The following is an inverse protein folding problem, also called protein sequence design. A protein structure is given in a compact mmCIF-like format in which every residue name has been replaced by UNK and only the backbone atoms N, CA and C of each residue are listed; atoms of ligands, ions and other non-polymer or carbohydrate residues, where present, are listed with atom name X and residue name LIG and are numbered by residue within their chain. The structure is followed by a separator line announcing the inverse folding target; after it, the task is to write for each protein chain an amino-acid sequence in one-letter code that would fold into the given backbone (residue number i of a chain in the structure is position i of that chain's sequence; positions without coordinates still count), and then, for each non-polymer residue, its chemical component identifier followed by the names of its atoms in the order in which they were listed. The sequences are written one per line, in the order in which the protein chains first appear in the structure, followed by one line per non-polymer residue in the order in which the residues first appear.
data_IF_184876898583
#
_entry.id   IF_184876898583
#
_cell.length_a   1.000
_cell.length_b   1.000
_cell.length_c   1.000
_cell.angle_alpha   90.00
_cell.angle_beta   90.00
_cell.angle_gamma   90.00
#
_symmetry.space_group_name_H-M   'P 1'
#
loop_
_entity.id
_entity.type
_entity.pdbx_description
1 polymer ?
#
# COMPACT_ATOMS: atom_id res chain seq x y z
N UNK A 1 -1.94 16.43 6.68
CA UNK A 1 -1.01 16.16 6.36
C UNK A 1 -1.46 14.54 6.10
N UNK A 2 -1.18 13.98 4.92
CA UNK A 2 -1.79 12.25 4.74
C UNK A 2 -1.74 11.57 5.83
N UNK A 3 -0.11 11.76 6.34
CA UNK A 3 0.95 10.78 7.49
C UNK A 3 -0.13 11.22 8.55
N UNK A 4 -0.43 12.41 8.88
CA UNK A 4 -1.59 12.52 10.19
C UNK A 4 -2.70 11.71 10.21
N UNK A 5 -3.52 12.22 9.12
CA UNK A 5 -4.70 11.14 8.81
C UNK A 5 -4.96 9.57 9.04
N UNK A 6 -3.42 9.01 8.39
CA UNK A 6 -2.94 7.89 9.05
C UNK A 6 -2.61 7.33 10.04
N UNK A 7 -2.01 8.71 10.85
CA UNK A 7 -2.09 8.45 12.19
C UNK A 7 -3.01 8.42 13.20
N UNK A 8 -4.01 9.52 12.97
CA UNK A 8 -5.68 9.30 13.99
C UNK A 8 -6.23 7.77 13.57
N UNK A 9 -6.64 7.36 12.16
CA UNK A 9 -7.26 6.51 12.12
C UNK A 9 -6.43 5.13 12.72
N UNK A 10 -5.60 4.92 12.48
CA UNK A 10 -4.05 4.12 13.17
C UNK A 10 -4.60 4.25 14.96
N UNK A 11 -4.56 5.13 15.82
CA UNK A 11 -4.90 5.50 17.04
C UNK A 11 -6.29 5.11 17.68
N UNK A 12 -7.15 5.01 16.38
CA UNK A 12 -8.47 4.88 16.79
C UNK A 12 -8.50 3.38 16.43
N UNK A 13 -8.86 2.82 18.00
CA UNK A 13 -9.00 1.19 18.30
C UNK A 13 -10.14 0.63 17.80
N UNK A 14 -11.41 1.59 17.49
CA UNK A 14 -12.11 1.23 16.97
C UNK A 14 -12.41 0.67 15.40
N UNK A 15 -11.37 0.96 14.67
CA UNK A 15 -11.29 0.98 13.43
C UNK A 15 -10.32 -0.92 13.23
N UNK A 16 -9.94 -1.32 14.20
CA UNK A 16 -9.18 -2.33 14.23
C UNK A 16 -9.94 -3.54 14.85
N UNK A 17 -10.99 -3.49 15.46
CA UNK A 17 -11.83 -4.55 16.28
C UNK A 17 -12.65 -5.18 14.97
N UNK A 18 -12.27 -6.81 14.68
CA UNK A 18 -13.31 -7.50 13.68
C UNK A 18 -12.25 -7.04 12.15
N UNK A 19 -11.45 -6.27 12.07
CA UNK A 19 -10.58 -6.42 11.02
C UNK A 19 -9.59 -7.58 10.65
N UNK A 20 -10.14 -7.88 9.31
CA UNK A 20 -9.03 -8.61 9.00
C UNK A 20 -7.96 -8.36 8.11
N UNK A 21 -7.16 -8.54 8.80
CA UNK A 21 -5.83 -8.19 7.57
C UNK A 21 -5.41 -8.96 6.22
N UNK A 22 -5.89 -8.48 5.86
CA UNK A 22 -6.10 -8.67 4.24
C UNK A 22 -4.66 -8.17 3.46
N UNK A 23 -3.57 -9.20 3.14
CA UNK A 23 -2.51 -8.98 2.78
C UNK A 23 -2.33 -7.73 1.40
N UNK A 24 -1.43 -7.31 0.91
CA UNK A 24 -1.23 -6.70 -0.10
C UNK A 24 -0.32 -7.65 -1.08
N UNK A 25 -0.84 -8.78 -1.94
CA UNK A 25 -0.39 -9.68 -2.76
C UNK A 25 0.83 -9.36 -3.67
N UNK A 26 0.68 -8.03 -4.57
CA UNK A 26 1.79 -7.81 -5.34
C UNK A 26 1.71 -6.31 -5.59
N UNK A 27 3.44 -5.69 -5.43
CA UNK A 27 3.19 -4.22 -6.36
C UNK A 27 3.69 -3.94 -7.68
N UNK A 28 3.49 -3.29 -8.59
CA UNK A 28 4.31 -3.00 -9.69
C UNK A 28 4.63 -1.68 -10.35
N UNK A 29 5.51 -0.77 -10.55
CA UNK A 29 5.91 0.11 -10.64
C UNK A 29 5.02 0.62 -12.01
N UNK A 30 4.14 1.62 -12.28
CA UNK A 30 3.68 1.81 -13.28
C UNK A 30 4.52 3.14 -13.67
N UNK A 31 4.82 3.93 -13.36
CA UNK A 31 5.89 5.10 -13.33
C UNK A 31 6.09 6.27 -12.60
N UNK A 32 6.57 7.08 -12.84
CA UNK A 32 7.22 7.91 -11.08
C UNK A 32 5.96 8.65 -10.59
N UNK A 33 6.45 7.31 -9.19
CA UNK A 33 5.81 7.28 -7.83
C UNK A 33 4.80 7.17 -8.13
N UNK A 34 4.18 6.41 -8.95
CA UNK A 34 2.90 5.26 -9.26
C UNK A 34 3.14 4.12 -9.31
N UNK A 35 2.26 3.62 -7.80
CA UNK A 35 2.45 2.07 -8.25
C UNK A 35 0.58 1.47 -8.57
N UNK A 36 0.54 0.31 -9.35
CA UNK A 36 0.19 -0.72 -9.11
C UNK A 36 -0.60 -1.66 -7.91
N UNK A 37 -1.56 -1.63 -6.86
CA UNK A 37 -1.12 -2.38 -6.12
C UNK A 37 -2.00 -3.40 -6.00
N UNK A 38 -1.49 -4.26 -5.56
CA UNK A 38 -2.90 -5.79 -5.46
C UNK A 38 -2.86 -6.02 -4.50
N UNK A 39 -4.41 -6.25 -4.09
CA UNK A 39 -5.17 -6.61 -2.65
C UNK A 39 -5.59 -7.64 -2.72
N UNK A 40 -5.42 -9.00 -1.49
CA UNK A 40 -6.39 -9.97 -1.44
C UNK A 40 -7.41 -9.48 -1.05
N UNK A 41 -8.49 -10.46 -1.31
CA UNK A 41 -9.72 -10.45 -1.13
C UNK A 41 -10.66 -12.48 -1.54
N UNK A 42 -11.26 -12.36 -0.09
CA UNK A 42 -12.10 -13.58 -0.27
C UNK A 42 -11.79 -14.67 -1.20
N UNK A 43 -12.31 -14.33 -2.32
CA UNK A 43 -12.17 -14.86 -3.62
C UNK A 43 -11.80 -13.87 -4.93
N UNK A 44 -11.71 -13.19 -4.78
CA UNK A 44 -11.11 -12.14 -6.08
C UNK A 44 -9.82 -11.00 -5.39
N UNK A 45 -9.54 -10.04 -5.79
CA UNK A 45 -8.46 -9.20 -5.73
C UNK A 45 -8.95 -7.51 -5.39
N UNK A 46 -8.73 -6.79 -4.82
CA UNK A 46 -9.25 -5.37 -5.68
C UNK A 46 -7.64 -4.62 -6.00
N UNK A 47 -7.66 -4.04 -6.99
CA UNK A 47 -6.67 -3.17 -8.03
C UNK A 47 -6.36 -2.06 -7.68
N UNK A 48 -5.94 -1.04 -6.93
CA UNK A 48 -5.61 0.33 -7.30
C UNK A 48 -4.23 0.71 -7.72
N UNK A 49 -4.36 1.80 -8.39
CA UNK A 49 -3.00 2.58 -8.91
C UNK A 49 -3.07 4.30 -7.58
N UNK A 50 -1.83 4.32 -6.79
CA UNK A 50 -1.38 5.34 -6.13
C UNK A 50 -0.52 6.04 -6.42
N UNK A 51 -0.31 7.16 -5.97
CA UNK A 51 0.55 8.05 -6.15
C UNK A 51 1.27 8.87 -5.03
N UNK A 52 2.24 7.78 -4.97
CA UNK A 52 3.31 8.00 -4.12
C UNK A 52 4.08 9.48 -3.76
N UNK A 53 4.07 10.59 -4.48
CA UNK A 53 5.00 11.72 -4.79
C UNK A 53 4.16 12.57 -3.92
N UNK A 54 2.99 12.85 -2.51
CA UNK A 54 2.69 13.64 -2.03
C UNK A 54 3.14 12.85 -0.66
N UNK A 55 3.22 11.21 -0.97
CA UNK A 55 3.10 10.37 0.25
C UNK A 55 4.91 10.60 0.73
N UNK A 56 5.70 10.89 -0.04
CA UNK A 56 7.10 10.21 -0.06
C UNK A 56 8.19 11.51 -0.11
N UNK A 57 7.77 12.54 -1.36
CA UNK A 57 8.33 13.62 -1.89
C UNK A 57 7.92 14.79 -1.50
N UNK A 58 6.85 15.00 -1.59
CA UNK A 58 6.13 16.29 -1.04
C UNK A 58 5.66 16.29 0.80
N UNK A 59 5.03 15.77 1.40
CA UNK A 59 4.90 14.88 2.89
C UNK A 59 6.68 14.88 2.95
N UNK A 60 6.77 15.27 3.90
CA UNK A 60 8.57 14.42 4.82
C UNK A 60 7.55 13.47 5.89
N UNK A 61 7.32 12.21 5.81
CA UNK A 61 6.86 11.17 6.75
C UNK A 61 8.10 10.55 7.84
N UNK A 62 8.92 11.39 7.30
CA UNK A 62 10.61 10.96 8.13
C UNK A 62 11.54 10.04 7.71
N UNK A 63 12.86 10.25 7.95
CA UNK A 63 13.97 10.28 7.13
C UNK A 63 14.25 8.69 6.42
N UNK A 64 13.05 7.31 6.82
CA UNK A 64 13.65 6.46 6.46
C UNK A 64 12.86 6.24 5.18
N UNK A 65 11.95 7.31 4.58
CA UNK A 65 11.58 6.74 3.46
C UNK A 65 11.95 8.18 2.24
N UNK A 66 13.40 9.77 2.89
CA UNK A 66 14.22 10.32 2.35
C UNK A 66 14.49 9.25 1.17
N UNK A 67 14.76 8.49 1.13
CA UNK A 67 15.90 7.39 0.08
C UNK A 67 14.93 6.89 -1.18
N UNK A 68 13.51 7.17 -1.04
CA UNK A 68 12.89 6.85 -1.91
C UNK A 68 12.57 8.22 -3.05
N UNK A 69 12.83 9.17 -2.56
CA UNK A 69 13.19 10.31 -3.29
C UNK A 69 13.57 10.21 -4.54
N UNK A 70 14.77 9.11 -4.51
CA UNK A 70 15.42 8.48 -5.93
C UNK A 70 14.73 7.86 -6.64
N UNK A 71 14.35 7.52 -8.01
CA UNK A 71 13.10 6.94 -8.45
C UNK A 71 13.69 6.18 -8.52
N UNK A 72 14.92 5.47 -8.93
CA UNK A 72 15.53 4.09 -9.71
C UNK A 72 15.68 3.43 -8.11
N UNK A 73 15.35 3.73 -6.74
CA UNK A 73 15.17 3.10 -5.64
C UNK A 73 14.18 2.73 -5.34
N UNK A 74 12.96 3.68 -6.10
CA UNK A 74 11.59 3.46 -5.96
C UNK A 74 11.43 2.52 -6.61
N UNK A 75 11.41 2.06 -8.00
CA UNK A 75 11.57 1.14 -8.86
C UNK A 75 11.80 -0.17 -8.83
N UNK A 76 12.22 -0.33 -7.35
CA UNK A 76 12.72 -1.45 -6.82
C UNK A 76 11.55 -2.26 -5.57
N UNK A 77 10.50 -1.60 -6.41
CA UNK A 77 8.96 -2.02 -5.29
C UNK A 77 9.35 -3.23 -5.39
N UNK A 78 8.11 -4.46 -4.42
CA UNK A 78 8.03 -5.56 -4.21
C UNK A 78 6.58 -5.51 -3.48
N UNK A 79 5.62 -6.54 -3.04
CA UNK A 79 4.68 -6.60 -2.69
C UNK A 79 5.08 -8.32 -2.37
N UNK A 80 5.12 -8.24 -1.16
CA UNK A 80 5.07 -9.61 -0.31
C UNK A 80 4.03 -9.68 0.86
N UNK A 81 3.10 -9.51 1.22
CA UNK A 81 2.22 -9.62 2.32
C UNK A 81 1.98 -7.78 2.93
N UNK A 82 3.39 -7.41 2.69
CA UNK A 82 3.66 -6.01 3.08
C UNK A 82 4.23 -5.11 1.31
N UNK A 83 4.17 -3.54 1.72
CA UNK A 83 5.08 -3.01 0.39
C UNK A 83 6.10 -2.83 0.52
N UNK A 84 7.20 -3.68 -0.30
CA UNK A 84 9.24 -3.46 0.59
C UNK A 84 9.94 -2.95 -0.54
N UNK A 85 10.58 -2.46 -0.06
CA UNK A 85 11.95 -1.81 -0.96
C UNK A 85 13.21 -2.75 -0.43
N UNK A 86 13.79 -3.50 -0.60
CA UNK A 86 15.18 -4.38 -0.34
C UNK A 86 15.92 -3.87 0.00
N UNK A 87 17.21 -4.12 0.55
CA UNK A 87 18.29 -3.44 0.14
C UNK A 87 19.01 -3.39 -1.16
N UNK A 88 19.13 -2.35 -1.46
CA UNK A 88 19.76 -2.35 -3.42
C UNK A 88 20.56 -3.28 -3.49
N UNK A 89 21.80 -3.03 -2.46
CA UNK A 89 23.42 -3.71 -2.34
C UNK A 89 22.81 -5.23 -2.96
N UNK A 90 22.30 -5.72 -1.73
CA UNK A 90 22.31 -7.03 -1.36
C UNK A 90 21.34 -8.29 -1.85
N UNK A 91 20.06 -7.20 -2.27
CA UNK A 91 18.79 -7.16 -2.18
C UNK A 91 18.26 -8.62 -0.67
N UNK A 92 18.18 -8.28 0.07
CA UNK A 92 17.95 -8.98 1.85
C UNK A 92 17.14 -8.00 2.23
N UNK A 93 16.42 -8.56 3.06
CA UNK A 93 15.72 -7.86 3.93
C UNK A 93 16.26 -7.26 5.58
N UNK A 94 16.82 -6.38 5.22
CA UNK A 94 17.73 -6.25 6.58
C UNK A 94 17.12 -4.33 6.82
N UNK A 95 18.08 -3.94 7.78
CA UNK A 95 18.53 -2.53 8.40
C UNK A 95 17.98 -1.39 7.01
N UNK A 96 18.42 -1.53 5.67
CA UNK A 96 17.98 -0.54 4.79
C UNK A 96 16.89 -0.90 4.12
N UNK A 97 16.10 -2.06 4.32
CA UNK A 97 14.97 -2.43 3.74
C UNK A 97 14.03 -1.56 3.97
N UNK A 98 13.14 -1.12 3.79
CA UNK A 98 11.53 -0.41 3.87
C UNK A 98 10.92 -1.38 3.62
N UNK A 99 9.81 -1.23 4.59
CA UNK A 99 8.75 -1.98 4.50
C UNK A 99 7.48 -1.05 4.99
N UNK A 100 6.00 -1.47 4.32
CA UNK A 100 5.22 -0.66 4.70
C UNK A 100 4.27 -1.60 4.93
N UNK A 101 3.12 -1.60 5.84
CA UNK A 101 1.79 -2.17 6.87
C UNK A 101 1.37 -2.01 5.43
N UNK A 102 0.19 -3.01 4.80
CA UNK A 102 -1.05 -3.35 3.71
C UNK A 102 -1.80 -2.30 4.59
N UNK A 103 -2.24 -2.17 5.37
CA UNK A 103 -3.10 -1.94 5.86
C UNK A 103 -3.27 -0.24 5.90
N UNK A 104 -1.87 0.61 5.89
CA UNK A 104 -1.54 1.81 5.88
C UNK A 104 -1.65 2.38 4.47
N UNK A 105 -1.23 1.21 3.26
CA UNK A 105 -1.25 1.63 2.08
C UNK A 105 -2.50 1.19 1.28
N UNK A 106 -3.47 0.29 2.39
CA UNK A 106 -4.70 0.37 1.67
C UNK A 106 -5.61 1.51 1.89
N UNK A 107 -5.34 1.94 3.55
CA UNK A 107 -5.86 3.27 3.77
C UNK A 107 -5.85 4.28 2.63
N UNK A 108 -4.30 4.72 1.97
CA UNK A 108 -3.87 5.23 1.41
C UNK A 108 -4.75 5.60 -0.08
N UNK A 109 -5.17 4.11 -0.56
CA UNK A 109 -5.54 3.44 -1.84
C UNK A 109 -7.38 3.60 -1.72
N UNK A 110 -7.47 3.74 -0.52
CA UNK A 110 -9.20 3.82 -0.65
C UNK A 110 -9.46 4.84 -0.38
N UNK A 111 -8.62 6.19 0.30
CA UNK A 111 -9.20 7.82 0.22
C UNK A 111 -8.36 8.61 -0.87
N UNK A 112 -7.52 8.28 -1.67
CA UNK A 112 -6.36 8.73 -2.97
C UNK A 112 -6.05 7.71 -4.10
N UNK A 113 -6.43 6.92 -3.75
CA UNK A 113 -6.13 5.86 -5.00
C UNK A 113 -6.91 5.55 -5.83
N UNK A 114 -6.57 5.34 -7.44
CA UNK A 114 -7.66 5.59 -8.63
C UNK A 114 -7.60 3.45 -8.27
N UNK A 115 -9.04 3.64 -7.93
CA UNK A 115 -9.64 2.28 -8.23
C UNK A 115 -9.57 1.54 -9.49
N UNK A 116 -8.91 0.30 -10.36
CA UNK A 116 -8.93 -0.38 -11.06
C UNK A 116 -9.76 -1.12 -11.25
N UNK A 117 -10.00 -2.14 -10.26
CA UNK A 117 -10.42 -3.04 -10.18
C UNK A 117 -11.30 -3.37 -8.33
N UNK A 118 -12.62 -3.86 -8.46
CA UNK A 118 -12.92 -3.63 -7.05
C UNK A 118 -13.25 -5.11 -7.20
N UNK A 119 -13.55 -6.28 -5.80
CA UNK A 119 -14.46 -7.46 -5.86
C UNK A 119 -15.95 -6.71 -5.91
N UNK A 120 -16.13 -7.55 -6.95
CA UNK A 120 -18.30 -7.35 -6.51
C UNK A 120 -18.25 -8.59 -5.89
N UNK A 121 -19.32 -7.52 -4.55
CA UNK A 121 -20.03 -8.41 -3.97
C UNK A 121 -20.60 -9.60 -4.52
N UNK A 122 -20.53 -10.57 -3.89
CA UNK A 122 -21.36 -11.97 -4.29
C UNK A 122 -22.90 -11.42 -4.81
N UNK A 123 -23.37 -11.39 -6.10
CA UNK A 123 -24.75 -11.44 -6.27
C UNK A 123 -25.95 -12.93 -5.14
N UNK A 124 -26.62 -12.20 -4.56
CA UNK A 124 -27.13 -13.07 -3.44
C UNK A 124 -28.28 -13.30 -4.89
N UNK A 125 -27.95 -14.93 -5.18
CA UNK A 125 -29.07 -15.07 -6.32
C UNK A 125 -30.59 -15.24 -5.43
N UNK A 126 -31.26 -14.63 -5.73
CA UNK A 126 -32.86 -14.95 -5.20
C UNK A 126 -33.14 -16.60 -5.15
N UNK A 127 -32.88 -17.02 -4.22
CA UNK A 127 -33.88 -18.55 -4.24
C UNK A 127 -34.85 -18.66 -4.46
N UNK A 128 -34.99 -19.39 -6.20
CA UNK A 128 -36.99 -19.40 -6.66
C UNK A 128 -37.56 -20.44 -5.40
#
# INVERSE_FOLDING_TARGET
MLWQEWQDYADDESNWIGCNEKGLLKAEYVRDYILRLWFEEELDVTIYELDFYPLFVAENPGGVFEVLKNQDRFRLVDGDYSLVWLNPETGAYDETAIDIAPECIRFFCERYGKVLHKKNAPQVLPIS
#
